data_IF_605674902643
#
_entry.id   IF_605674902643
#
_cell.length_a   1.000
_cell.length_b   1.000
_cell.length_c   1.000
_cell.angle_alpha   90.00
_cell.angle_beta   90.00
_cell.angle_gamma   90.00
#
_symmetry.space_group_name_H-M   'P 1'
#
loop_
_entity.id
_entity.type
_entity.pdbx_description
1 polymer ?
#
# COMPACT_ATOMS: atom_id res chain seq x y z
N UNK A 1 6.22 -4.92 -31.88
CA UNK A 1 5.62 -5.63 -31.28
C UNK A 1 6.30 -5.63 -30.16
N UNK A 2 6.57 -5.23 -29.03
CA UNK A 2 7.68 -5.69 -27.84
C UNK A 2 6.28 -6.56 -27.09
N UNK A 3 7.12 -7.95 -26.67
CA UNK A 3 6.18 -8.37 -25.45
C UNK A 3 6.47 -7.67 -24.26
N UNK A 4 5.69 -6.62 -23.81
CA UNK A 4 5.98 -6.13 -22.31
C UNK A 4 6.17 -6.97 -21.25
N UNK A 5 5.17 -8.04 -20.76
CA UNK A 5 5.31 -9.42 -20.22
C UNK A 5 6.30 -9.94 -20.16
N UNK A 6 7.80 -9.75 -20.91
CA UNK A 6 9.09 -10.07 -21.42
C UNK A 6 10.04 -8.86 -21.11
N UNK A 7 9.40 -7.79 -20.60
CA UNK A 7 10.20 -6.70 -20.74
C UNK A 7 10.30 -6.98 -19.32
N UNK A 8 11.39 -6.73 -19.20
CA UNK A 8 12.17 -6.05 -17.20
C UNK A 8 12.13 -4.80 -17.03
N UNK A 9 12.08 -3.97 -15.88
CA UNK A 9 12.01 -2.92 -15.59
C UNK A 9 12.81 -2.82 -14.76
N UNK A 10 13.65 -1.49 -14.70
CA UNK A 10 14.32 -0.71 -13.05
C UNK A 10 14.28 0.48 -12.99
N UNK A 11 14.21 0.80 -12.24
CA UNK A 11 13.67 1.89 -11.60
C UNK A 11 14.67 2.95 -10.21
N UNK A 12 15.19 4.15 -10.97
CA UNK A 12 15.93 4.65 -10.28
C UNK A 12 15.50 5.76 -9.57
N UNK A 13 15.79 6.46 -8.75
CA UNK A 13 15.23 7.02 -7.93
C UNK A 13 16.33 7.91 -6.42
N UNK A 14 16.28 9.13 -7.01
CA UNK A 14 16.86 9.86 -5.92
C UNK A 14 16.30 10.85 -5.30
N UNK A 15 17.11 11.14 -3.72
CA UNK A 15 15.81 12.65 -2.48
C UNK A 15 16.00 13.52 -3.84
N UNK A 16 14.35 14.38 -3.16
CA UNK A 16 14.45 15.82 -4.20
C UNK A 16 15.94 16.78 -4.15
N UNK A 17 15.85 17.47 -5.02
CA UNK A 17 17.08 18.51 -5.09
C UNK A 17 17.05 19.33 -3.57
N UNK A 18 18.36 19.62 -3.01
CA UNK A 18 18.53 20.74 -2.13
C UNK A 18 17.98 21.88 -2.82
N UNK A 19 17.90 22.76 -1.67
CA UNK A 19 17.51 24.39 -1.90
C UNK A 19 18.83 25.04 -2.54
N UNK A 20 19.83 24.85 -3.20
CA UNK A 20 20.91 24.97 -3.61
C UNK A 20 21.04 24.28 -4.95
N UNK A 21 20.02 23.35 -4.97
CA UNK A 21 20.41 22.48 -6.25
C UNK A 21 20.92 21.67 -6.65
N UNK A 22 21.79 21.36 -5.48
CA UNK A 22 22.40 20.06 -5.90
C UNK A 22 21.68 18.62 -5.27
N UNK A 23 22.21 17.89 -6.52
CA UNK A 23 21.22 16.76 -5.93
C UNK A 23 22.20 15.57 -6.15
N UNK A 24 21.24 14.54 -5.57
CA UNK A 24 21.73 13.53 -4.56
C UNK A 24 21.54 12.53 -6.12
N UNK A 25 23.14 11.04 -5.88
CA UNK A 25 23.04 10.14 -7.44
C UNK A 25 21.45 9.70 -7.40
N UNK A 26 21.38 9.31 -8.48
CA UNK A 26 20.21 8.06 -8.76
C UNK A 26 20.22 6.78 -8.16
N UNK A 27 19.64 6.17 -7.74
CA UNK A 27 19.96 4.65 -7.07
C UNK A 27 19.07 3.83 -6.95
N UNK A 28 19.32 2.55 -7.68
CA UNK A 28 18.25 1.82 -8.07
C UNK A 28 17.34 0.91 -7.08
N UNK A 29 16.26 1.10 -6.96
CA UNK A 29 15.47 0.15 -6.06
C UNK A 29 14.99 -0.52 -6.56
N UNK A 30 15.69 -2.21 -5.34
CA UNK A 30 15.85 -3.39 -5.52
C UNK A 30 14.80 -3.63 -4.94
N UNK A 31 14.98 -3.12 -3.69
CA UNK A 31 13.69 -4.29 -2.81
C UNK A 31 12.65 -4.31 -2.82
N UNK A 32 12.13 -4.97 -2.81
CA UNK A 32 10.09 -4.81 -3.33
C UNK A 32 10.06 -5.00 -1.77
N UNK A 33 8.08 -4.94 -2.01
CA UNK A 33 7.59 -4.93 -0.49
C UNK A 33 6.55 -6.30 -0.76
N UNK A 34 5.99 -6.16 0.52
CA UNK A 34 4.58 -7.71 0.79
C UNK A 34 3.76 -7.39 -0.49
N UNK A 35 3.38 -6.01 -0.89
CA UNK A 35 2.45 -6.06 -1.87
C UNK A 35 3.28 -5.38 -3.65
N UNK A 36 4.16 -4.95 -3.36
CA UNK A 36 4.70 -4.05 -4.76
C UNK A 36 5.79 -5.05 -5.14
N UNK A 37 6.76 -4.26 -6.70
CA UNK A 37 7.21 -5.33 -7.00
C UNK A 37 8.27 -4.34 -8.28
N UNK A 38 9.36 -3.92 -7.60
CA UNK A 38 10.15 -3.22 -8.60
C UNK A 38 10.98 -3.44 -9.68
N UNK A 39 10.34 -4.66 -10.45
CA UNK A 39 10.51 -4.89 -11.44
C UNK A 39 10.24 -4.81 -12.71
N UNK A 40 8.55 -4.41 -12.35
CA UNK A 40 7.54 -4.25 -13.21
C UNK A 40 7.08 -2.91 -13.57
N UNK A 41 6.66 -2.70 -14.62
CA UNK A 41 6.63 -1.64 -15.54
C UNK A 41 5.91 -0.50 -14.44
N UNK A 42 5.74 -0.70 -13.42
CA UNK A 42 5.42 0.53 -12.84
C UNK A 42 5.77 0.28 -11.20
N UNK A 43 6.09 1.47 -11.03
CA UNK A 43 6.78 2.03 -9.37
C UNK A 43 5.43 2.55 -8.64
N UNK A 44 5.34 1.93 -7.44
CA UNK A 44 4.48 1.83 -6.50
C UNK A 44 4.71 3.65 -5.98
N UNK A 45 4.31 4.70 -5.44
CA UNK A 45 4.18 5.52 -4.83
C UNK A 45 5.09 5.46 -3.58
N UNK A 46 5.09 4.37 -2.41
CA UNK A 46 5.84 4.47 -1.44
C UNK A 46 7.48 4.52 -1.83
N UNK A 47 7.86 4.15 -2.83
CA UNK A 47 9.09 4.32 -3.29
C UNK A 47 9.89 5.62 -3.15
N UNK A 48 8.75 7.25 -3.95
CA UNK A 48 9.11 7.74 -4.09
C UNK A 48 8.25 9.02 -3.93
N UNK A 49 8.61 10.50 -3.47
CA UNK A 49 7.82 11.41 -2.73
C UNK A 49 7.88 12.85 -3.55
N UNK A 50 7.16 13.27 -3.45
CA UNK A 50 7.43 15.24 -4.08
C UNK A 50 8.78 15.95 -4.14
N UNK A 51 9.23 16.01 -5.44
CA UNK A 51 10.21 16.24 -5.94
C UNK A 51 11.56 15.40 -5.86
N UNK A 52 11.13 14.07 -5.77
CA UNK A 52 11.92 13.08 -5.98
C UNK A 52 12.06 12.98 -7.32
N UNK A 53 13.32 12.42 -7.71
CA UNK A 53 14.08 12.39 -9.15
C UNK A 53 13.87 11.17 -9.32
N UNK A 54 12.95 10.71 -11.10
CA UNK A 54 12.65 9.03 -10.82
C UNK A 54 13.03 8.74 -12.51
N UNK A 55 13.71 7.70 -12.59
CA UNK A 55 14.02 7.02 -13.68
C UNK A 55 13.31 5.59 -14.28
N UNK A 56 12.97 5.36 -15.12
CA UNK A 56 13.26 4.05 -15.75
C UNK A 56 13.80 3.07 -16.55
N UNK A 57 14.52 2.65 -16.45
CA UNK A 57 15.00 1.21 -17.85
C UNK A 57 14.06 -0.03 -17.99
N UNK A 58 14.35 0.00 -19.33
CA UNK A 58 13.64 -1.27 -19.73
C UNK A 58 14.43 -2.28 -20.39
N UNK A 59 14.12 -3.54 -20.43
CA UNK A 59 15.22 -4.25 -21.16
C UNK A 59 14.28 -5.14 -21.37
N UNK A 60 13.90 -5.76 -22.71
CA UNK A 60 12.90 -6.44 -23.29
C UNK A 60 13.79 -8.21 -23.52
N UNK A 61 13.62 -9.29 -23.24
CA UNK A 61 13.86 -10.49 -24.05
C UNK A 61 13.22 -11.15 -24.87
N UNK A 62 13.83 -11.86 -25.08
CA UNK A 62 13.11 -12.52 -26.34
C UNK A 62 12.60 -14.52 -25.82
N UNK A 63 12.50 -15.13 -25.97
CA UNK A 63 11.25 -16.80 -26.05
C UNK A 63 12.34 -17.07 -25.45
N UNK A 64 13.71 -17.47 -26.18
CA UNK A 64 14.50 -17.64 -25.25
C UNK A 64 15.17 -17.73 -24.23
N UNK A 65 14.92 -16.04 -23.61
CA UNK A 65 15.42 -15.29 -22.28
C UNK A 65 16.76 -14.95 -22.77
N UNK A 66 17.16 -14.45 -24.14
CA UNK A 66 18.35 -13.38 -24.11
C UNK A 66 17.72 -12.27 -24.22
N UNK A 67 18.80 -11.42 -23.83
CA UNK A 67 18.71 -9.68 -22.98
C UNK A 67 18.92 -9.25 -23.71
N UNK A 68 18.20 -8.32 -24.80
CA UNK A 68 18.53 -6.96 -25.44
C UNK A 68 19.36 -6.28 -24.90
N UNK A 69 19.06 -4.74 -25.90
CA UNK A 69 19.72 -3.38 -25.32
C UNK A 69 18.72 -2.91 -24.07
N UNK A 70 19.43 -2.44 -23.03
CA UNK A 70 18.70 -1.78 -21.90
C UNK A 70 18.44 0.01 -22.56
N UNK A 71 17.22 0.10 -22.37
CA UNK A 71 17.05 1.58 -22.62
C UNK A 71 16.47 2.12 -21.55
N UNK A 72 17.16 3.53 -20.97
CA UNK A 72 16.78 4.59 -20.47
C UNK A 72 15.70 5.95 -20.72
N UNK A 73 14.61 5.70 -19.48
CA UNK A 73 13.99 7.07 -19.67
C UNK A 73 14.43 8.32 -19.74
N UNK A 74 14.24 9.61 -20.05
CA UNK A 74 15.00 10.83 -19.03
C UNK A 74 14.48 10.92 -17.66
N UNK A 75 15.35 11.58 -17.15
CA UNK A 75 14.98 11.71 -15.65
C UNK A 75 13.76 12.31 -15.27
N UNK A 76 12.81 12.13 -14.43
CA UNK A 76 11.39 12.71 -14.46
C UNK A 76 11.72 13.34 -12.54
N UNK A 77 11.32 14.89 -12.37
CA UNK A 77 10.96 15.37 -11.25
C UNK A 77 9.53 15.27 -10.97
N UNK A 78 9.06 14.44 -9.80
CA UNK A 78 8.08 14.40 -9.20
C UNK A 78 7.56 16.06 -8.85
N UNK A 79 6.39 16.08 -9.26
CA UNK A 79 5.92 17.80 -8.96
C UNK A 79 5.81 17.72 -7.10
N UNK A 80 6.33 18.91 -7.04
CA UNK A 80 5.76 19.38 -5.73
C UNK A 80 4.47 20.55 -5.48
N UNK A 81 3.85 21.19 -6.16
CA UNK A 81 2.64 21.54 -6.40
C UNK A 81 1.40 20.79 -6.84
N UNK A 82 1.70 19.85 -7.80
CA UNK A 82 0.64 19.06 -8.30
C UNK A 82 0.94 17.49 -7.92
N UNK A 83 -0.05 17.52 -6.23
CA UNK A 83 -0.24 16.03 -5.95
C UNK A 83 -1.66 15.58 -5.91
N UNK A 84 -1.75 14.35 -6.00
CA UNK A 84 -3.08 13.80 -6.02
C UNK A 84 -3.95 14.06 -4.76
N UNK A 85 -3.26 14.40 -3.42
CA UNK A 85 -4.32 15.01 -2.40
C UNK A 85 -3.55 16.04 -1.98
N UNK A 86 -4.49 16.80 -1.35
CA UNK A 86 -3.85 18.51 -0.90
C UNK A 86 -3.19 17.79 0.71
N UNK A 87 -1.89 17.98 0.88
CA UNK A 87 -1.29 17.65 2.24
C UNK A 87 -2.00 18.21 3.44
N UNK A 88 -2.48 17.80 3.85
CA UNK A 88 -3.13 17.83 5.62
C UNK A 88 -1.87 18.70 6.07
N UNK A 89 -2.36 20.03 6.87
CA UNK A 89 -1.96 21.43 7.98
C UNK A 89 -1.76 20.34 9.01
N UNK A 90 -0.79 19.82 9.68
CA UNK A 90 -0.50 19.24 10.99
C UNK A 90 -1.01 20.36 11.90
N UNK A 91 -2.25 19.99 12.91
CA UNK A 91 -2.42 20.99 14.09
C UNK A 91 -3.74 21.41 13.74
N UNK A 92 -3.89 21.80 12.00
CA UNK A 92 -5.53 21.81 12.20
C UNK A 92 -6.61 21.11 12.63
N UNK A 93 -8.07 21.51 13.02
CA UNK A 93 -8.76 20.66 13.13
C UNK A 93 -9.11 19.65 12.10
N UNK A 94 -9.38 18.24 12.89
CA UNK A 94 -9.65 17.08 11.47
C UNK A 94 -8.09 16.56 10.97
N UNK A 95 -7.31 17.24 11.24
CA UNK A 95 -5.73 16.58 10.91
C UNK A 95 -4.82 15.35 11.44
N UNK A 96 -6.21 14.89 12.18
CA UNK A 96 -6.17 13.66 13.06
C UNK A 96 -5.18 12.77 11.96
N UNK A 97 -4.18 11.91 12.32
CA UNK A 97 -3.14 11.41 11.45
C UNK A 97 -3.81 9.83 11.22
N UNK A 98 -5.24 9.84 11.87
CA UNK A 98 -6.54 8.36 11.59
C UNK A 98 -7.18 8.24 12.32
N UNK A 99 -8.41 7.91 12.08
CA UNK A 99 -9.53 7.19 12.71
C UNK A 99 -9.87 5.90 13.01
N UNK A 100 -10.09 5.22 14.60
CA UNK A 100 -10.20 3.75 14.31
C UNK A 100 -11.67 3.75 14.95
N UNK A 101 -12.39 3.02 14.39
CA UNK A 101 -13.93 3.19 15.08
C UNK A 101 -13.80 1.41 15.32
N UNK A 102 -14.64 0.76 16.50
CA UNK A 102 -14.62 -0.68 16.87
C UNK A 102 -16.28 -0.71 16.80
N UNK A 103 -16.70 -1.85 16.07
CA UNK A 103 -17.86 -1.90 16.66
C UNK A 103 -18.34 -3.03 16.32
N UNK A 104 -19.57 -3.42 17.38
CA UNK A 104 -20.06 -5.17 17.33
C UNK A 104 -20.99 -4.79 16.15
N UNK A 105 -21.38 -5.79 15.09
CA UNK A 105 -22.12 -6.34 13.86
C UNK A 105 -23.77 -6.98 14.42
N UNK A 106 -23.65 -7.76 15.76
CA UNK A 106 -24.88 -7.95 16.12
C UNK A 106 -25.65 -9.43 15.41
N UNK A 107 -26.43 -10.15 15.70
CA UNK A 107 -26.89 -11.37 15.70
C UNK A 107 -27.67 -11.13 14.09
N UNK A 108 -27.62 -10.20 14.00
CA UNK A 108 -28.70 -10.06 12.70
C UNK A 108 -28.37 -9.62 11.60
N UNK A 109 -26.70 -9.34 11.88
CA UNK A 109 -25.82 -8.71 10.41
C UNK A 109 -26.09 -10.20 9.24
N UNK A 110 -25.79 -9.94 8.11
CA UNK A 110 -26.31 -10.91 6.99
C UNK A 110 -25.02 -11.65 6.70
N UNK A 111 -24.01 -10.88 6.92
CA UNK A 111 -22.42 -11.38 6.60
C UNK A 111 -21.47 -11.47 7.25
N UNK A 112 -21.79 -10.59 8.19
CA UNK A 112 -20.61 -11.08 9.33
C UNK A 112 -21.71 -10.85 11.24
N UNK A 113 -22.21 -11.84 11.44
CA UNK A 113 -23.45 -11.88 12.79
C UNK A 113 -21.94 -12.42 13.87
N UNK A 114 -22.25 -11.57 14.78
CA UNK A 114 -21.78 -11.24 16.00
C UNK A 114 -20.00 -10.92 16.29
N UNK A 115 -19.83 -10.25 15.25
CA UNK A 115 -18.13 -9.62 15.20
C UNK A 115 -18.16 -8.84 15.56
N UNK A 116 -16.96 -8.36 15.50
CA UNK A 116 -16.12 -6.91 15.88
C UNK A 116 -15.81 -6.80 14.77
N UNK A 117 -16.67 -5.26 14.19
CA UNK A 117 -15.38 -5.07 13.32
C UNK A 117 -14.74 -3.28 13.50
N UNK A 118 -13.64 -3.34 13.11
CA UNK A 118 -12.40 -2.65 12.58
C UNK A 118 -12.68 -1.81 11.53
N UNK A 119 -12.48 -0.67 11.80
CA UNK A 119 -12.66 -0.01 10.94
C UNK A 119 -11.51 1.15 10.84
N UNK A 120 -10.21 1.43 10.26
CA UNK A 120 -9.21 2.18 10.40
C UNK A 120 -9.10 3.19 9.23
N UNK A 121 -8.99 4.75 9.32
CA UNK A 121 -9.45 5.25 8.25
C UNK A 121 -8.15 6.28 8.34
N UNK A 122 -7.46 7.02 7.25
CA UNK A 122 -6.04 7.55 7.20
C UNK A 122 -6.43 8.45 6.07
N UNK A 123 -6.17 10.38 6.18
CA UNK A 123 -5.82 10.56 5.20
C UNK A 123 -4.68 10.35 4.04
N UNK A 124 -5.27 10.31 3.02
CA UNK A 124 -4.02 9.85 1.79
C UNK A 124 -3.03 11.27 2.44
N UNK A 125 -1.31 11.34 1.74
CA UNK A 125 -0.29 11.69 1.69
C UNK A 125 0.31 10.90 0.51
N UNK A 126 0.73 11.94 -0.34
CA UNK A 126 1.38 10.82 -1.57
C UNK A 126 2.83 10.47 -1.14
N UNK A 127 3.07 9.09 -1.73
CA UNK A 127 4.04 8.38 -1.30
C UNK A 127 3.95 7.60 0.28
N UNK A 128 3.03 8.19 0.82
CA UNK A 128 2.68 7.78 2.13
C UNK A 128 2.51 6.34 1.80
N UNK A 129 2.54 5.25 3.02
CA UNK A 129 2.83 3.64 3.00
C UNK A 129 1.69 3.56 4.21
N UNK A 130 0.43 3.38 4.49
CA UNK A 130 -0.82 3.07 5.25
C UNK A 130 -0.26 1.68 6.03
N UNK A 131 0.59 1.72 7.17
CA UNK A 131 0.56 0.26 8.10
C UNK A 131 -0.75 -0.23 9.72
N UNK A 132 -1.31 -1.03 9.21
CA UNK A 132 -1.83 -1.08 10.52
C UNK A 132 -1.64 -2.45 11.26
N UNK A 133 -1.10 -2.21 12.25
CA UNK A 133 -0.81 -3.29 13.16
C UNK A 133 -1.41 -3.37 14.60
N UNK A 134 -1.76 -4.67 15.13
CA UNK A 134 -2.04 -4.50 16.63
C UNK A 134 -1.23 -5.11 17.48
N UNK A 135 0.00 -5.65 16.98
CA UNK A 135 1.64 -5.49 17.37
C UNK A 135 2.42 -4.69 16.55
N UNK A 136 3.42 -3.96 17.70
CA UNK A 136 4.35 -3.00 17.44
C UNK A 136 5.39 -3.59 15.91
N UNK A 137 5.41 -2.00 15.52
CA UNK A 137 6.29 -2.21 14.15
C UNK A 137 7.90 -2.11 14.39
N UNK A 138 8.59 -3.18 14.57
CA UNK A 138 10.23 -3.06 14.72
C UNK A 138 10.75 -3.59 13.25
N UNK A 139 11.84 -2.76 12.83
CA UNK A 139 12.56 -3.50 11.70
C UNK A 139 11.79 -3.29 10.55
N UNK A 140 11.45 -1.71 10.09
CA UNK A 140 10.43 -1.87 9.06
C UNK A 140 10.84 -2.32 7.53
N UNK A 141 12.03 -2.55 7.54
CA UNK A 141 13.13 -3.17 6.05
C UNK A 141 12.29 -4.97 6.25
N UNK A 142 12.42 -5.13 7.45
CA UNK A 142 12.10 -6.69 7.91
C UNK A 142 10.77 -6.91 7.71
N UNK A 143 9.63 -6.00 8.17
CA UNK A 143 8.49 -5.72 7.76
C UNK A 143 7.76 -5.87 6.88
N UNK A 144 8.19 -5.14 5.95
CA UNK A 144 7.61 -4.46 5.12
C UNK A 144 8.28 -5.85 3.64
N UNK A 145 9.22 -6.59 3.62
CA UNK A 145 9.83 -7.44 3.49
C UNK A 145 8.62 -8.62 2.56
N UNK A 146 8.96 -9.14 1.37
CA UNK A 146 8.08 -10.01 1.01
C UNK A 146 8.00 -11.00 1.68
N UNK A 147 9.26 -11.53 2.67
CA UNK A 147 9.03 -12.39 3.84
C UNK A 147 8.27 -13.12 4.13
N UNK A 148 8.25 -14.37 4.60
CA UNK A 148 6.64 -14.50 5.36
C UNK A 148 6.92 -14.07 7.35
N UNK A 149 8.02 -14.05 7.69
CA UNK A 149 8.19 -13.47 8.90
C UNK A 149 7.28 -12.46 9.48
N UNK A 150 6.34 -12.15 8.73
CA UNK A 150 5.63 -10.76 9.15
C UNK A 150 4.46 -11.53 9.65
N UNK A 151 4.07 -12.51 8.53
CA UNK A 151 2.60 -13.24 8.40
C UNK A 151 2.42 -13.89 9.97
N UNK A 152 3.52 -13.96 10.90
CA UNK A 152 3.26 -14.50 11.58
C UNK A 152 3.59 -13.51 13.14
N UNK A 153 4.18 -12.84 12.86
CA UNK A 153 3.99 -11.40 14.04
C UNK A 153 3.34 -10.34 13.66
N UNK A 154 2.59 -10.12 12.69
CA UNK A 154 1.66 -9.21 12.63
C UNK A 154 0.51 -9.85 12.00
N UNK A 155 -0.23 -10.91 12.88
CA UNK A 155 -1.20 -11.80 12.28
C UNK A 155 -2.48 -10.47 12.19
N UNK A 156 -2.92 -10.29 12.74
CA UNK A 156 -3.90 -8.89 12.68
C UNK A 156 -3.70 -7.39 12.36
N UNK A 157 -3.35 -7.29 11.03
CA UNK A 157 -2.76 -6.48 10.37
C UNK A 157 -3.36 -5.95 8.90
N UNK A 158 -2.62 -5.02 8.29
CA UNK A 158 -2.86 -4.74 7.15
C UNK A 158 -1.86 -5.31 5.78
N UNK A 159 -0.64 -6.03 6.53
CA UNK A 159 0.49 -6.49 5.79
C UNK A 159 0.51 -7.77 5.46
N UNK A 160 -0.40 -8.30 5.37
CA UNK A 160 -0.73 -9.67 4.83
C UNK A 160 -1.92 -9.87 3.65
N UNK A 161 -1.13 -10.06 2.57
CA UNK A 161 -1.93 -10.64 1.76
C UNK A 161 -3.05 -11.50 1.68
N UNK A 162 -4.39 -11.54 1.12
CA UNK A 162 -5.83 -11.89 1.22
C UNK A 162 -5.25 -13.64 1.32
N UNK A 163 -4.54 -14.01 0.59
CA UNK A 163 -4.16 -15.80 0.65
C UNK A 163 -2.98 -15.70 1.91
N UNK A 164 -2.82 -14.91 2.53
CA UNK A 164 -1.47 -15.13 4.06
C UNK A 164 -1.95 -15.13 5.46
N UNK A 165 -3.63 -14.59 5.33
CA UNK A 165 -4.33 -14.06 6.24
C UNK A 165 -4.74 -15.56 6.92
N UNK A 166 -4.59 -15.31 8.22
CA UNK A 166 -4.28 -16.77 9.41
C UNK A 166 -5.80 -16.76 10.32
N UNK A 167 -5.96 -15.26 10.23
CA UNK A 167 -7.64 -15.08 11.01
C UNK A 167 -8.83 -15.32 10.48
N UNK A 168 -9.86 -15.31 10.71
CA UNK A 168 -10.96 -15.40 9.77
C UNK A 168 -11.12 -14.65 8.55
N UNK A 169 -11.28 -13.60 9.20
CA UNK A 169 -11.02 -12.58 8.03
C UNK A 169 -9.75 -11.66 8.69
N UNK A 170 -9.42 -10.49 7.22
CA UNK A 170 -8.52 -9.64 7.50
C UNK A 170 -8.88 -8.16 6.40
N UNK A 171 -7.86 -7.29 6.61
CA UNK A 171 -7.77 -5.97 6.27
C UNK A 171 -8.01 -5.81 4.52
N UNK A 172 -7.03 -6.93 3.89
CA UNK A 172 -6.96 -7.18 2.34
C UNK A 172 -7.87 -8.33 1.74
N UNK A 173 -8.70 -8.35 1.17
CA UNK A 173 -9.26 -9.39 0.21
C UNK A 173 -8.97 -9.42 -1.14
N UNK A 174 -9.71 -10.73 -1.75
CA UNK A 174 -9.21 -11.21 -2.97
C UNK A 174 -9.19 -10.01 -3.45
N UNK A 175 -10.68 -9.07 -3.51
CA UNK A 175 -11.27 -7.80 -4.45
C UNK A 175 -10.38 -6.96 -4.74
N UNK A 176 -9.81 -6.58 -6.16
CA UNK A 176 -8.62 -5.63 -6.93
C UNK A 176 -9.07 -4.13 -6.95
N UNK A 177 -10.53 -4.20 -6.43
CA UNK A 177 -11.24 -2.47 -6.83
C UNK A 177 -11.90 -2.60 -5.95
N UNK A 178 -12.09 -0.60 -5.19
CA UNK A 178 -12.84 -0.73 -4.26
C UNK A 178 -14.71 -1.03 -4.85
N UNK A 179 -15.41 -1.85 -4.66
CA UNK A 179 -16.91 -1.48 -5.41
C UNK A 179 -17.26 -0.31 -4.96
N UNK A 180 -17.40 0.38 -4.05
CA UNK A 180 -18.08 1.67 -3.83
C UNK A 180 -17.52 2.98 -5.38
N UNK A 181 -16.62 2.90 -5.67
CA UNK A 181 -15.80 3.61 -6.91
C UNK A 181 -16.52 3.17 -8.08
N UNK A 182 -17.15 4.04 -8.79
CA UNK A 182 -17.61 4.22 -10.31
C UNK A 182 -16.73 4.16 -10.86
N UNK A 183 -16.17 3.23 -11.95
CA UNK A 183 -15.48 3.96 -12.93
C UNK A 183 -13.39 3.58 -12.52
N UNK A 184 -12.80 4.49 -13.00
CA UNK A 184 -11.73 4.74 -12.34
C UNK A 184 -11.23 6.71 -11.97
N UNK A 185 -11.32 6.97 -10.83
CA UNK A 185 -10.73 8.30 -10.59
C UNK A 185 -9.48 9.12 -11.34
N UNK A 186 -8.56 7.99 -11.33
CA UNK A 186 -7.27 8.20 -12.48
C UNK A 186 -6.97 7.08 -13.35
N UNK A 187 -6.66 7.69 -14.72
CA UNK A 187 -6.02 5.91 -15.60
C UNK A 187 -5.11 5.44 -14.85
N UNK A 188 -5.70 3.62 -15.72
CA UNK A 188 -5.04 3.17 -15.16
C UNK A 188 -4.59 2.71 -13.59
N UNK A 189 -5.75 3.37 -13.14
CA UNK A 189 -5.67 3.22 -11.56
C UNK A 189 -5.58 1.41 -10.84
N UNK A 190 -6.88 0.86 -11.32
CA UNK A 190 -6.86 -0.65 -10.94
C UNK A 190 -6.77 -1.55 -12.54
N UNK A 191 -5.73 -0.78 -13.34
CA UNK A 191 -5.29 -1.48 -14.39
C UNK A 191 -4.35 -2.91 -14.14
N UNK A 192 -4.71 -4.26 -14.35
CA UNK A 192 -4.30 -5.15 -14.11
C UNK A 192 -2.87 -5.58 -15.23
N UNK A 193 -3.20 -4.94 -16.38
CA UNK A 193 -2.28 -4.78 -17.27
C UNK A 193 -0.71 -4.09 -16.90
N UNK A 194 -1.13 -2.79 -15.85
CA UNK A 194 -0.65 -2.25 -15.75
C UNK A 194 0.49 -2.58 -13.99
N UNK A 195 -0.59 -2.98 -13.24
CA UNK A 195 -0.13 -3.26 -11.61
C UNK A 195 -0.22 -4.72 -11.66
N UNK A 196 0.64 -5.24 -10.59
CA UNK A 196 0.45 -6.78 -10.16
C UNK A 196 -0.87 -6.74 -8.95
N UNK A 197 -1.74 -8.01 -8.77
CA UNK A 197 -2.72 -8.32 -8.46
C UNK A 197 -2.40 -7.59 -6.94
N UNK A 198 -1.25 -8.16 -5.99
CA UNK A 198 -0.99 -7.79 -4.82
C UNK A 198 -1.17 -6.30 -4.64
N UNK A 199 -0.65 -5.31 -5.22
CA UNK A 199 -0.79 -4.00 -5.03
C UNK A 199 -2.11 -3.28 -6.04
N UNK A 200 -3.44 -3.93 -6.55
CA UNK A 200 -4.22 -3.73 -6.90
C UNK A 200 -5.16 -4.20 -5.66
N UNK A 201 -4.92 -4.96 -4.80
CA UNK A 201 -5.66 -5.66 -3.39
C UNK A 201 -5.15 -4.53 -2.68
N UNK A 202 -4.45 -3.94 -2.55
CA UNK A 202 -3.80 -3.10 -1.48
C UNK A 202 -4.52 -1.61 -1.38
N UNK A 203 -3.98 -1.25 -2.58
CA UNK A 203 -4.37 0.24 -3.31
C UNK A 203 -6.36 0.54 -3.36
N UNK A 204 -7.06 -0.95 -3.41
CA UNK A 204 -7.87 -0.62 -3.22
C UNK A 204 -8.61 0.09 -2.17
N UNK A 205 -8.24 0.19 -1.17
CA UNK A 205 -8.82 0.48 0.36
C UNK A 205 -8.42 2.02 -0.27
N UNK A 206 -7.55 2.46 -0.98
CA UNK A 206 -7.74 4.20 -1.20
C UNK A 206 -8.54 4.60 -1.99
N UNK A 207 -9.71 5.54 -1.75
CA UNK A 207 -10.40 6.62 -2.31
C UNK A 207 -9.66 7.85 -2.68
N UNK A 208 -9.04 8.23 -3.83
CA UNK A 208 -8.23 9.40 -4.49
C UNK A 208 -9.08 10.49 -4.38
N UNK A 209 -10.46 9.92 -4.35
CA UNK A 209 -11.80 11.13 -4.35
C UNK A 209 -12.23 11.88 -3.40
N UNK A 210 -11.95 11.07 -2.51
CA UNK A 210 -12.03 11.29 -1.14
C UNK A 210 -10.84 11.79 -0.03
N UNK A 211 -9.55 11.14 -0.86
CA UNK A 211 -8.40 11.17 -0.28
C UNK A 211 -7.62 10.64 1.13
N UNK A 212 -8.48 9.60 1.42
CA UNK A 212 -8.87 8.82 2.46
C UNK A 212 -8.35 7.49 2.04
N UNK A 213 -7.55 6.59 2.54
CA UNK A 213 -7.74 5.46 3.19
C UNK A 213 -8.75 4.99 4.09
N UNK A 214 -9.37 3.66 3.70
CA UNK A 214 -10.23 2.74 4.74
C UNK A 214 -9.82 1.27 4.51
N UNK A 215 -9.38 0.88 5.59
CA UNK A 215 -9.11 -0.52 5.68
C UNK A 215 -10.25 -1.49 6.91
N UNK A 216 -10.83 -1.98 6.27
CA UNK A 216 -12.40 -2.69 7.97
C UNK A 216 -11.69 -4.45 7.97
N UNK A 217 -11.47 -4.80 8.71
CA UNK A 217 -11.37 -6.37 8.84
C UNK A 217 -12.53 -6.53 10.03
N UNK A 218 -13.16 -7.94 10.08
CA UNK A 218 -13.69 -8.32 11.20
C UNK A 218 -13.02 -9.48 12.14
N UNK A 219 -13.50 -9.89 13.29
CA UNK A 219 -12.99 -10.22 14.28
C UNK A 219 -13.86 -11.12 15.20
N UNK A 220 -13.23 -12.01 15.42
CA UNK A 220 -14.06 -12.54 16.43
C UNK A 220 -13.52 -12.31 18.34
N UNK A 221 -14.55 -12.00 19.10
CA UNK A 221 -14.18 -11.26 20.41
C UNK A 221 -12.69 -11.95 21.35
N UNK A 222 -12.66 -13.67 20.99
CA UNK A 222 -11.85 -14.75 21.20
C UNK A 222 -10.68 -14.70 20.13
N UNK A 223 -10.66 -14.18 19.04
CA UNK A 223 -9.40 -13.87 18.04
C UNK A 223 -8.59 -12.85 18.57
N UNK A 224 -9.57 -11.71 18.57
CA UNK A 224 -9.13 -10.37 19.33
C UNK A 224 -8.05 -10.45 20.78
N UNK A 225 -8.77 -10.86 21.79
CA UNK A 225 -8.15 -11.29 22.85
C UNK A 225 -6.68 -12.24 22.47
N UNK A 226 -6.77 -13.28 22.14
CA UNK A 226 -5.58 -14.43 22.21
C UNK A 226 -4.70 -14.06 20.82
N UNK A 227 -5.10 -13.72 19.27
CA UNK A 227 -4.03 -13.35 18.37
C UNK A 227 -3.80 -12.31 18.33
N UNK A 228 -4.66 -11.16 18.42
CA UNK A 228 -4.45 -9.69 18.15
C UNK A 228 -4.13 -9.29 19.35
N UNK A 229 -3.77 -9.50 20.72
CA UNK A 229 -3.06 -8.94 21.73
C UNK A 229 -4.42 -8.16 22.32
N UNK A 230 -5.77 -8.13 22.32
CA UNK A 230 -6.73 -7.10 22.46
C UNK A 230 -7.10 -7.55 24.11
N UNK A 231 -7.26 -6.30 24.66
CA UNK A 231 -7.90 -6.63 26.17
C UNK A 231 -9.42 -5.81 26.48
N UNK A 232 -9.82 -6.63 27.29
CA UNK A 232 -11.36 -5.80 27.96
C UNK A 232 -11.02 -4.95 29.45
N UNK A 233 -11.62 -3.80 28.75
CA UNK A 233 -11.33 -2.84 29.85
C UNK A 233 -13.10 -2.21 30.06
N UNK A 234 -13.55 -2.17 31.13
CA UNK A 234 -14.41 -0.94 31.37
C UNK A 234 -14.17 0.33 31.83
N UNK A 235 -14.61 1.60 30.57
CA UNK A 235 -14.10 2.50 31.48
C UNK A 235 -15.23 2.83 32.73
N UNK A 236 -13.91 3.28 33.56
CA UNK A 236 -14.14 3.23 35.05
C UNK A 236 -15.89 3.69 35.76
N UNK A 237 -15.93 3.12 36.06
CA UNK A 237 -17.04 3.73 37.79
C UNK A 237 -16.23 3.98 38.55
#
# INVERSE_FOLDING_TARGET
NINDTMTQYRWMVSAPSGPDGVTSPMREVDTNTFFTNTKSITLDSIYFQAGSRVQCAARAFNANGDAGLELTSPIVVISREEGLCQPRIPGTVGAEPFSAKIRYTGPDDPDYPNLIKLTVTMPHMDGMLPVISTRPLSNFELTLSPDGTRVGNHRCSNLLDFNEIQTAHGFITDATKNPEIIGETLPYQYSVAMRSTNSLRFYRNLNLEACLWEFSSYYDMSELLNDCGGSIGTDGQ
#
